data_IF_165585876766
#
_entry.id   IF_165585876766
#
_cell.length_a   1.000
_cell.length_b   1.000
_cell.length_c   1.000
_cell.angle_alpha   90.00
_cell.angle_beta   90.00
_cell.angle_gamma   90.00
#
_symmetry.space_group_name_H-M   'P 1'
#
loop_
_entity.id
_entity.type
_entity.pdbx_description
1 polymer ?
#
# COMPACT_ATOMS: atom_id res chain seq x y z
N UNK A 1 17.62 -16.71 -12.86
CA UNK A 1 16.22 -16.30 -13.43
C UNK A 1 16.17 -15.79 -12.07
N UNK A 2 15.89 -13.93 -12.74
CA UNK A 2 15.67 -12.95 -11.54
C UNK A 2 14.29 -13.33 -10.75
N UNK A 3 13.62 -13.89 -9.65
CA UNK A 3 12.76 -13.10 -9.23
C UNK A 3 12.49 -11.68 -9.18
N UNK A 4 11.71 -11.47 -9.96
CA UNK A 4 11.12 -9.86 -10.58
C UNK A 4 9.91 -9.77 -9.25
N UNK A 5 9.52 -9.47 -7.95
CA UNK A 5 8.51 -8.94 -6.97
C UNK A 5 7.94 -10.37 -6.35
N UNK A 6 8.43 -11.48 -6.22
CA UNK A 6 7.19 -12.65 -6.14
C UNK A 6 5.93 -12.36 -5.95
N UNK A 7 4.36 -12.39 -6.96
CA UNK A 7 3.44 -12.70 -6.18
C UNK A 7 3.60 -14.04 -5.62
N UNK A 8 2.72 -13.95 -3.88
CA UNK A 8 2.90 -15.30 -3.11
C UNK A 8 1.37 -15.91 -3.11
N UNK A 9 0.98 -15.53 -4.09
CA UNK A 9 -0.79 -15.79 -4.19
C UNK A 9 -1.14 -16.30 -5.52
N UNK A 10 -1.96 -17.37 -5.51
CA UNK A 10 -2.00 -18.17 -6.74
C UNK A 10 -3.01 -17.25 -7.46
N UNK A 11 -3.05 -16.96 -8.81
CA UNK A 11 -4.23 -16.00 -9.25
C UNK A 11 -4.29 -16.63 -10.72
N UNK A 12 -6.02 -16.45 -10.70
CA UNK A 12 -6.46 -16.73 -11.66
C UNK A 12 -6.73 -15.49 -12.95
N UNK A 13 -5.95 -15.20 -13.93
CA UNK A 13 -5.90 -14.18 -14.50
C UNK A 13 -7.16 -14.32 -15.85
N UNK A 14 -7.96 -13.52 -15.76
CA UNK A 14 -8.57 -13.59 -17.03
C UNK A 14 -7.98 -12.43 -18.12
N UNK A 15 -7.06 -12.62 -19.05
CA UNK A 15 -6.41 -11.77 -19.92
C UNK A 15 -7.79 -10.76 -20.88
N UNK A 16 -7.60 -9.77 -20.63
CA UNK A 16 -8.72 -9.15 -21.12
C UNK A 16 -8.24 -7.21 -20.94
N UNK A 17 -8.05 -6.94 -22.33
CA UNK A 17 -7.46 -5.20 -22.10
C UNK A 17 -8.55 -3.90 -21.18
N UNK A 18 -8.10 -3.91 -20.20
CA UNK A 18 -8.90 -2.95 -19.59
C UNK A 18 -8.98 -1.80 -20.07
N UNK A 19 -10.63 -0.98 -20.03
CA UNK A 19 -10.43 0.29 -20.49
C UNK A 19 -10.27 1.33 -19.49
N UNK A 20 -10.43 2.47 -19.55
CA UNK A 20 -10.35 3.81 -18.54
C UNK A 20 -11.40 3.61 -17.41
N UNK A 21 -11.47 3.27 -16.56
CA UNK A 21 -11.90 3.17 -15.21
C UNK A 21 -12.02 4.27 -14.27
N UNK A 22 -13.31 4.35 -13.74
CA UNK A 22 -13.29 5.41 -12.89
C UNK A 22 -12.40 5.80 -11.35
N UNK A 23 -11.45 6.96 -11.58
CA UNK A 23 -10.28 6.48 -10.20
C UNK A 23 -9.33 6.64 -11.57
N UNK A 24 -8.96 6.99 -12.41
CA UNK A 24 -7.61 6.26 -13.29
C UNK A 24 -7.08 7.10 -12.72
N UNK A 25 -7.41 8.70 -13.36
CA UNK A 25 -6.77 9.75 -13.24
C UNK A 25 -6.07 10.30 -12.08
N UNK A 26 -6.68 9.79 -11.46
CA UNK A 26 -7.04 10.16 -9.74
C UNK A 26 -5.49 9.36 -9.27
N UNK A 27 -5.59 7.53 -9.39
CA UNK A 27 -4.84 6.82 -9.42
C UNK A 27 -3.54 7.19 -9.97
N UNK A 28 -3.43 7.44 -11.08
CA UNK A 28 -1.87 7.78 -11.93
C UNK A 28 -1.57 9.55 -11.22
N UNK A 29 -2.34 10.53 -10.69
CA UNK A 29 -2.03 11.81 -10.17
C UNK A 29 -0.93 11.55 -8.65
N UNK A 30 -1.94 10.61 -8.16
CA UNK A 30 -1.17 10.29 -6.61
C UNK A 30 -0.30 9.23 -6.78
N UNK A 31 -0.01 8.46 -7.75
CA UNK A 31 1.14 8.07 -8.20
C UNK A 31 2.17 8.64 -8.17
N UNK A 32 2.22 9.50 -9.12
CA UNK A 32 3.35 10.55 -9.78
C UNK A 32 3.89 10.69 -8.71
N UNK A 33 2.51 11.62 -7.30
CA UNK A 33 3.25 12.36 -6.00
C UNK A 33 4.19 11.30 -5.44
N UNK A 34 3.52 10.01 -5.15
CA UNK A 34 4.62 9.29 -4.61
C UNK A 34 5.77 9.03 -4.91
N UNK A 35 6.06 8.92 -6.11
CA UNK A 35 7.14 8.67 -6.91
C UNK A 35 7.97 9.08 -7.24
N UNK A 36 7.19 10.80 -6.93
CA UNK A 36 8.32 12.07 -6.41
C UNK A 36 9.17 12.02 -5.04
N UNK A 37 7.87 11.71 -3.76
CA UNK A 37 8.25 11.07 -2.66
C UNK A 37 9.43 10.09 -2.49
N UNK A 38 9.79 9.26 -3.69
CA UNK A 38 10.78 8.04 -3.42
C UNK A 38 10.00 7.08 -2.62
N UNK A 39 8.37 6.98 -2.16
CA UNK A 39 7.79 6.00 -1.28
C UNK A 39 7.26 4.90 -2.07
N UNK A 40 7.23 4.91 -3.39
CA UNK A 40 6.79 3.91 -4.40
C UNK A 40 8.02 4.02 -5.36
N UNK A 41 8.12 2.97 -6.12
CA UNK A 41 9.10 2.66 -7.33
C UNK A 41 9.72 1.44 -7.49
N UNK A 42 11.23 1.46 -7.60
CA UNK A 42 11.69 0.27 -7.67
C UNK A 42 13.14 0.42 -7.04
N UNK A 43 13.33 -1.15 -6.28
CA UNK A 43 14.66 -0.54 -5.16
C UNK A 43 16.30 -0.81 -6.07
N UNK A 44 17.06 -0.96 -5.37
CA UNK A 44 18.38 -1.42 -5.67
C UNK A 44 18.39 -2.67 -6.37
N UNK A 45 17.85 -3.46 -6.78
CA UNK A 45 17.87 -4.93 -7.08
C UNK A 45 17.06 -5.09 -8.31
N UNK A 46 16.15 -3.71 -8.68
CA UNK A 46 15.23 -3.75 -10.08
C UNK A 46 13.58 -4.29 -9.67
N UNK A 47 13.28 -4.65 -8.24
CA UNK A 47 12.24 -5.19 -7.23
C UNK A 47 11.29 -3.68 -6.96
N UNK A 48 9.79 -3.89 -7.47
CA UNK A 48 9.17 -3.19 -7.50
C UNK A 48 8.39 -2.64 -6.39
N UNK A 49 8.32 -1.79 -5.32
CA UNK A 49 7.67 -1.73 -4.42
C UNK A 49 6.27 -0.19 -4.15
N UNK A 50 5.94 -1.00 -3.72
CA UNK A 50 4.30 -0.17 -3.40
C UNK A 50 3.53 0.21 -4.02
N UNK A 51 2.33 0.26 -4.06
CA UNK A 51 0.97 0.48 -5.00
C UNK A 51 -0.01 0.80 -4.51
N UNK A 52 -1.19 1.30 -5.37
CA UNK A 52 -2.09 1.91 -5.36
C UNK A 52 -3.38 0.99 -5.45
N UNK A 53 -4.40 1.38 -4.95
CA UNK A 53 -5.91 0.47 -5.68
C UNK A 53 -7.21 1.18 -5.40
N UNK A 54 -8.02 1.63 -6.33
CA UNK A 54 -9.58 2.30 -6.35
C UNK A 54 -10.21 1.11 -5.92
N UNK A 55 -11.67 1.16 -5.42
CA UNK A 55 -12.73 0.77 -4.99
C UNK A 55 -13.44 1.15 -6.47
N UNK A 56 -14.16 -0.73 -7.43
CA UNK A 56 -14.98 -0.43 -8.36
C UNK A 56 -16.59 -0.08 -8.07
N UNK A 57 -16.77 1.01 -7.78
CA UNK A 57 -18.05 1.42 -7.73
C UNK A 57 -18.52 0.77 -6.11
N UNK A 58 -19.61 0.53 -5.63
CA UNK A 58 -20.23 0.18 -4.41
C UNK A 58 -20.40 -1.73 -4.51
N UNK A 59 -19.08 -1.83 -4.96
CA UNK A 59 -18.80 -3.52 -5.34
C UNK A 59 -17.53 -3.66 -4.34
N UNK A 60 -17.67 -5.32 -4.25
CA UNK A 60 -16.37 -5.73 -3.43
C UNK A 60 -15.12 -6.34 -4.59
N UNK A 61 -15.17 -5.49 -5.93
CA UNK A 61 -13.89 -5.56 -6.59
C UNK A 61 -13.18 -4.19 -6.46
N UNK A 62 -11.65 -3.78 -6.98
CA UNK A 62 -11.21 -2.92 -7.22
C UNK A 62 -10.25 -3.41 -8.35
N UNK A 63 -9.80 -1.82 -8.61
CA UNK A 63 -8.67 -2.06 -9.81
C UNK A 63 -7.62 -1.44 -8.65
N UNK A 64 -6.42 -2.18 -9.21
CA UNK A 64 -4.91 -2.00 -8.11
C UNK A 64 -3.80 -2.10 -9.53
N UNK A 65 -2.84 -1.06 -8.98
CA UNK A 65 -1.51 -1.53 -9.96
C UNK A 65 -1.37 -2.86 -10.16
N UNK A 66 -0.51 -2.73 -11.14
CA UNK A 66 0.13 -4.16 -11.90
C UNK A 66 1.57 -4.71 -11.03
N UNK A 67 1.56 -5.60 -10.65
CA UNK A 67 3.05 -6.17 -10.77
C UNK A 67 4.03 -5.77 -11.36
N UNK A 68 5.32 -5.41 -11.25
CA UNK A 68 6.50 -4.60 -12.13
C UNK A 68 5.97 -3.80 -12.89
N UNK A 69 5.14 -2.48 -12.37
CA UNK A 69 4.84 -1.43 -12.84
C UNK A 69 5.65 -0.39 -12.29
N UNK A 70 6.54 -0.45 -11.25
CA UNK A 70 7.09 0.37 -10.21
C UNK A 70 8.12 1.37 -10.88
N UNK A 71 8.88 1.03 -12.15
CA UNK A 71 9.89 1.72 -13.29
C UNK A 71 9.09 2.82 -14.14
N UNK A 72 7.22 2.25 -13.85
CA UNK A 72 6.77 3.39 -14.92
C UNK A 72 6.39 4.52 -14.32
N UNK A 73 6.79 5.62 -15.34
CA UNK A 73 6.64 6.84 -14.47
C UNK A 73 4.88 7.72 -14.52
N UNK A 74 4.24 7.17 -15.67
CA UNK A 74 2.71 6.99 -15.82
C UNK A 74 1.98 5.44 -16.41
N UNK A 75 1.26 5.52 -15.74
CA UNK A 75 0.46 3.96 -16.08
C UNK A 75 -0.93 3.90 -17.91
N UNK A 76 -0.67 2.98 -18.17
CA UNK A 76 -2.06 3.02 -18.86
C UNK A 76 -3.33 2.38 -18.03
N UNK A 77 -4.02 1.84 -18.37
CA UNK A 77 -5.11 1.21 -18.15
C UNK A 77 -4.76 -0.38 -17.74
N UNK A 78 -4.15 -0.97 -19.24
CA UNK A 78 -3.38 -2.13 -19.19
C UNK A 78 -2.09 -2.19 -18.30
N UNK A 79 -1.74 -1.61 -17.35
CA UNK A 79 -0.73 -1.57 -15.96
C UNK A 79 -1.37 -2.09 -15.07
N UNK A 80 -2.49 -1.66 -15.21
CA UNK A 80 -3.48 -1.96 -13.42
C UNK A 80 -4.28 -3.61 -14.07
N UNK A 81 -4.67 -4.14 -13.04
CA UNK A 81 -5.84 -5.32 -12.65
C UNK A 81 -7.05 -4.88 -12.26
N UNK A 82 -8.08 -5.24 -12.54
CA UNK A 82 -9.01 -5.58 -11.79
C UNK A 82 -9.09 -6.69 -11.33
N UNK A 83 -9.01 -6.55 -9.65
CA UNK A 83 -9.15 -7.69 -8.72
C UNK A 83 -11.00 -7.85 -8.64
N UNK A 84 -11.47 -9.54 -9.09
CA UNK A 84 -12.96 -9.81 -9.38
C UNK A 84 -13.37 -10.78 -7.93
N UNK A 85 -12.37 -11.18 -7.35
CA UNK A 85 -12.95 -12.34 -6.23
C UNK A 85 -11.32 -12.98 -5.31
N UNK A 86 -11.92 -12.94 -4.55
CA UNK A 86 -10.23 -13.74 -3.72
C UNK A 86 -10.85 -14.35 -2.40
N UNK A 87 -10.05 -15.03 -2.10
CA UNK A 87 -10.18 -16.09 -0.60
C UNK A 87 -8.48 -16.08 -0.17
N UNK A 88 -9.15 -15.49 0.99
CA UNK A 88 -7.82 -15.14 2.10
C UNK A 88 -7.14 -16.61 2.71
N UNK A 89 -8.30 -18.02 2.72
CA UNK A 89 -7.75 -18.76 3.34
C UNK A 89 -6.70 -19.69 2.51
N UNK A 90 -7.27 -19.59 1.08
CA UNK A 90 -7.12 -20.36 0.08
C UNK A 90 -5.27 -19.45 -0.71
N UNK A 91 -5.16 -18.65 -0.10
CA UNK A 91 -4.13 -17.27 -0.88
C UNK A 91 -4.07 -17.00 -2.07
N UNK A 92 -5.64 -16.74 -2.03
CA UNK A 92 -5.91 -16.89 -4.17
C UNK A 92 -7.16 -15.94 -3.96
N UNK A 93 -6.76 -14.90 -5.64
CA UNK A 93 -7.41 -14.34 -6.28
C UNK A 93 -8.09 -14.42 -7.92
N UNK A 94 -9.10 -14.30 -8.10
CA UNK A 94 -9.48 -13.67 -9.40
C UNK A 94 -9.00 -12.50 -9.71
N UNK A 95 -8.17 -12.13 -11.19
CA UNK A 95 -8.08 -10.96 -11.42
C UNK A 95 -8.02 -11.06 -13.18
N UNK A 96 -8.49 -9.59 -13.79
CA UNK A 96 -9.18 -9.26 -15.36
C UNK A 96 -8.01 -8.39 -15.48
N UNK A 97 -6.95 -8.29 -16.36
CA UNK A 97 -6.35 -7.25 -17.26
C UNK A 97 -4.90 -8.09 -18.12
N UNK A 98 -4.35 -7.47 -18.80
CA UNK A 98 -3.18 -8.05 -19.10
C UNK A 98 -1.96 -8.15 -18.55
N UNK A 99 -1.81 -7.49 -17.31
CA UNK A 99 -1.08 -7.67 -15.86
C UNK A 99 -1.64 -8.42 -14.85
N UNK A 100 -1.05 -9.12 -14.10
CA UNK A 100 -1.13 -9.81 -13.15
C UNK A 100 -1.72 -8.44 -12.03
N UNK A 101 -2.15 -8.93 -11.07
CA UNK A 101 -2.23 -7.73 -9.81
C UNK A 101 -0.78 -7.98 -8.69
N UNK A 102 -0.66 -6.43 -8.34
CA UNK A 102 0.27 -6.72 -7.30
C UNK A 102 0.21 -7.59 -6.18
N UNK A 103 1.18 -7.69 -5.88
CA UNK A 103 1.31 -8.79 -4.62
C UNK A 103 0.88 -8.76 -3.18
N UNK A 104 0.18 -7.08 -3.48
CA UNK A 104 -0.32 -6.66 -2.12
C UNK A 104 -1.58 -7.01 -2.08
N UNK A 105 -2.32 -7.30 -3.24
CA UNK A 105 -3.78 -7.11 -3.20
C UNK A 105 -4.68 -7.85 -2.17
N UNK A 106 -4.18 -8.85 -1.75
CA UNK A 106 -5.04 -9.56 -0.21
C UNK A 106 -4.85 -8.38 0.79
N UNK A 107 -3.73 -7.69 0.81
CA UNK A 107 -3.77 -6.43 2.22
C UNK A 107 -4.70 -5.90 1.32
N UNK A 108 -4.76 -5.11 0.67
CA UNK A 108 -5.99 -4.09 -0.07
C UNK A 108 -7.83 -4.87 0.24
N UNK A 109 -7.51 -6.28 -0.04
CA UNK A 109 -8.52 -6.55 0.08
C UNK A 109 -9.28 -6.80 1.50
N UNK A 110 -8.36 -6.92 2.56
CA UNK A 110 -8.64 -7.25 3.76
C UNK A 110 -9.24 -5.62 4.10
N UNK A 111 -8.33 -4.82 3.91
CA UNK A 111 -8.93 -3.14 3.91
C UNK A 111 -10.18 -2.93 3.81
N UNK A 112 -10.40 -3.42 1.95
CA UNK A 112 -11.62 -3.09 1.58
C UNK A 112 -12.93 -4.02 2.49
N UNK A 113 -12.43 -5.18 2.89
CA UNK A 113 -13.70 -5.79 3.53
C UNK A 113 -13.88 -5.57 4.72
N UNK A 114 -13.36 -4.94 5.49
CA UNK A 114 -12.86 -4.46 6.76
C UNK A 114 -13.73 -3.08 6.58
N UNK A 115 -13.80 -2.44 5.83
CA UNK A 115 -14.46 -1.19 5.63
C UNK A 115 -15.08 -0.70 4.57
N UNK A 116 -16.03 -1.16 4.26
CA UNK A 116 -17.21 -0.89 3.22
C UNK A 116 -16.96 0.77 2.84
N UNK A 117 -16.35 1.45 3.60
CA UNK A 117 -16.92 2.90 3.15
C UNK A 117 -14.94 3.63 2.79
N UNK A 118 -14.29 2.85 2.59
CA UNK A 118 -12.82 2.92 1.49
C UNK A 118 -13.28 2.61 0.73
N UNK A 119 -12.77 3.79 -0.26
CA UNK A 119 -12.69 3.35 -1.80
C UNK A 119 -10.90 3.69 -2.04
N UNK A 120 -10.40 3.61 -1.73
CA UNK A 120 -8.63 4.19 -1.84
C UNK A 120 -8.08 3.40 -1.03
N UNK A 121 -7.24 2.47 -1.36
CA UNK A 121 -6.03 2.09 -0.72
C UNK A 121 -3.99 2.49 -1.31
N UNK A 122 -3.11 3.18 -0.46
CA UNK A 122 -2.45 2.99 -0.57
C UNK A 122 -1.10 2.57 0.25
N UNK A 123 -0.41 2.05 -0.15
CA UNK A 123 0.58 1.03 -0.13
C UNK A 123 1.65 1.88 -0.29
N UNK A 124 3.16 2.13 0.41
CA UNK A 124 3.73 3.01 -0.12
C UNK A 124 5.50 2.16 0.97
N UNK A 125 6.71 2.21 0.56
CA UNK A 125 7.82 1.89 1.61
C UNK A 125 8.39 3.57 1.78
N UNK A 126 8.42 3.91 3.28
CA UNK A 126 9.29 4.66 3.69
C UNK A 126 9.65 4.25 4.95
N UNK A 127 10.94 4.27 5.06
CA UNK A 127 11.73 3.50 6.31
C UNK A 127 12.14 4.27 7.45
N UNK A 128 11.90 5.54 7.09
CA UNK A 128 11.57 6.78 8.08
C UNK A 128 11.03 6.75 8.70
N UNK A 129 9.00 6.46 8.43
CA UNK A 129 8.06 6.96 8.31
C UNK A 129 7.35 5.67 9.36
N UNK A 130 8.28 4.09 8.71
CA UNK A 130 7.77 3.20 9.30
C UNK A 130 8.48 2.75 10.67
N UNK A 131 9.29 3.50 10.53
CA UNK A 131 10.17 3.43 11.95
C UNK A 131 9.73 4.16 13.15
N UNK A 132 9.44 5.42 12.89
CA UNK A 132 8.30 6.34 13.27
C UNK A 132 7.07 6.16 13.82
N UNK A 133 6.39 5.21 13.10
CA UNK A 133 5.23 4.97 13.69
C UNK A 133 5.06 3.62 14.08
N UNK A 134 5.97 2.74 13.83
CA UNK A 134 5.89 1.45 14.21
C UNK A 134 5.48 1.47 16.38
N UNK A 135 4.34 0.76 16.70
CA UNK A 135 3.93 0.49 17.52
C UNK A 135 3.37 2.04 18.40
N UNK A 136 2.85 2.68 17.50
CA UNK A 136 2.31 4.46 17.30
C UNK A 136 1.07 4.64 16.87
N UNK A 137 0.89 3.91 15.96
CA UNK A 137 -0.18 3.63 15.24
C UNK A 137 -0.71 1.93 15.01
N UNK A 138 -1.79 1.29 15.06
CA UNK A 138 -2.10 0.40 14.38
C UNK A 138 -0.77 -0.45 13.55
N UNK A 139 -0.57 -1.63 14.05
CA UNK A 139 0.33 -1.84 13.82
C UNK A 139 0.48 -3.62 13.89
N UNK A 140 0.35 -4.63 12.15
CA UNK A 140 0.73 -5.70 12.15
C UNK A 140 1.65 -6.23 12.94
N UNK A 141 1.46 -7.57 13.25
CA UNK A 141 2.48 -8.91 14.20
C UNK A 141 3.79 -8.71 13.37
N UNK A 142 5.28 -9.22 13.69
CA UNK A 142 6.35 -8.74 13.23
C UNK A 142 6.96 -10.24 12.09
N UNK A 143 6.05 -11.30 12.88
CA UNK A 143 6.55 -12.48 12.00
C UNK A 143 5.66 -12.66 11.20
N UNK A 144 4.38 -11.87 10.69
CA UNK A 144 3.78 -11.86 10.05
C UNK A 144 4.30 -11.55 8.34
N UNK A 145 4.53 -12.13 7.35
CA UNK A 145 5.10 -11.44 6.05
C UNK A 145 4.41 -11.23 5.02
N UNK A 146 4.48 -10.15 4.57
CA UNK A 146 3.67 -9.38 3.48
C UNK A 146 2.95 -10.73 2.37
N UNK A 147 1.82 -10.30 1.66
CA UNK A 147 1.79 -11.59 0.79
C UNK A 147 1.25 -12.53 1.20
N UNK A 148 0.94 -12.99 2.05
CA UNK A 148 0.41 -14.35 3.37
C UNK A 148 -1.00 -14.15 3.68
N UNK A 149 -1.80 -15.21 3.99
CA UNK A 149 -3.44 -15.17 4.35
C UNK A 149 -3.08 -14.62 5.90
N UNK A 150 -2.11 -14.91 6.54
CA UNK A 150 -1.51 -14.30 7.66
C UNK A 150 -1.80 -13.06 8.20
N UNK A 151 -1.39 -11.92 6.80
CA UNK A 151 -1.00 -10.64 6.63
C UNK A 151 -2.68 -9.98 5.97
N UNK A 152 -3.48 -10.69 5.88
CA UNK A 152 -4.46 -10.78 5.23
C UNK A 152 -5.58 -10.38 6.59
N UNK A 153 -5.43 -11.39 7.61
CA UNK A 153 -6.02 -11.79 8.85
C UNK A 153 -5.55 -10.74 9.39
N UNK A 154 -4.06 -10.74 9.71
CA UNK A 154 -3.58 -9.47 10.54
C UNK A 154 -4.54 -8.13 10.73
N UNK A 155 -4.46 -7.61 9.37
CA UNK A 155 -5.51 -6.82 8.69
C UNK A 155 -6.30 -6.75 9.42
N UNK A 156 -7.39 -7.52 8.97
CA UNK A 156 -8.71 -7.78 10.00
C UNK A 156 -8.90 -7.53 10.99
N UNK A 157 -7.98 -7.91 12.15
CA UNK A 157 -7.65 -8.07 13.12
C UNK A 157 -7.08 -6.49 13.61
N UNK A 158 -6.72 -5.91 13.12
CA UNK A 158 -6.74 -4.12 13.14
C UNK A 158 -7.97 -3.62 13.62
N UNK A 159 -8.41 -3.62 12.10
CA UNK A 159 -9.94 -3.27 12.00
C UNK A 159 -11.05 -3.75 13.34
N UNK A 160 -10.81 -5.14 14.18
CA UNK A 160 -11.59 -5.21 15.13
C UNK A 160 -10.91 -5.04 16.68
N UNK A 161 -9.55 -4.88 16.39
CA UNK A 161 -9.05 -4.67 17.96
C UNK A 161 -8.53 -2.92 17.64
N UNK A 162 -8.50 -2.28 17.28
CA UNK A 162 -7.69 -1.10 17.55
C UNK A 162 -8.54 -0.12 16.63
N UNK A 163 -8.13 1.23 16.92
CA UNK A 163 -8.25 2.21 16.51
C UNK A 163 -8.19 2.35 14.62
N UNK A 164 -7.86 1.58 14.52
CA UNK A 164 -7.21 1.76 12.56
C UNK A 164 -8.48 2.48 12.09
N UNK A 165 -9.53 1.78 11.97
CA UNK A 165 -10.80 3.15 11.43
C UNK A 165 -10.55 4.71 11.34
N UNK A 166 -10.19 5.39 12.44
CA UNK A 166 -10.18 6.31 13.07
C UNK A 166 -8.53 7.39 12.36
N UNK A 167 -7.64 6.24 12.68
CA UNK A 167 -6.04 6.80 12.38
C UNK A 167 -5.82 6.61 10.62
N UNK A 168 -7.10 5.97 10.27
CA UNK A 168 -6.75 5.67 8.47
C UNK A 168 -5.60 5.04 7.74
N UNK A 169 -4.35 4.80 8.76
CA UNK A 169 -3.09 4.23 8.78
C UNK A 169 -2.86 3.28 9.73
N UNK A 170 -2.11 2.32 8.99
CA UNK A 170 -1.77 1.42 9.60
C UNK A 170 -0.08 1.32 9.75
N UNK A 171 0.68 0.49 10.20
CA UNK A 171 2.40 -0.11 9.63
C UNK A 171 2.35 -1.98 9.75
N UNK A 172 2.89 -2.23 8.54
CA UNK A 172 3.18 -3.64 8.49
C UNK A 172 4.13 -4.14 9.43
N UNK A 173 4.75 -4.41 10.36
CA UNK A 173 5.62 -4.64 11.39
C UNK A 173 6.56 -5.85 10.24
N UNK A 174 5.92 -6.91 9.89
CA UNK A 174 6.98 -7.44 9.16
C UNK A 174 7.51 -7.51 7.56
N UNK A 175 7.05 -6.41 7.29
CA UNK A 175 7.47 -5.90 5.89
C UNK A 175 8.02 -4.22 6.10
N UNK A 176 9.43 -4.55 6.37
CA UNK A 176 10.06 -3.38 6.67
C UNK A 176 10.22 -1.55 5.78
N UNK A 177 9.51 -0.77 5.98
CA UNK A 177 9.02 0.33 5.29
C UNK A 177 7.72 0.09 5.22
N UNK A 178 6.94 -0.83 5.25
CA UNK A 178 5.02 -0.90 4.82
C UNK A 178 4.75 -0.28 5.65
N UNK A 179 4.10 1.21 4.87
CA UNK A 179 3.04 1.76 5.83
C UNK A 179 1.50 1.58 4.73
N UNK A 180 0.87 1.39 5.68
CA UNK A 180 -0.55 1.61 4.50
C UNK A 180 -1.39 2.68 4.76
N UNK A 181 -2.11 3.78 3.77
CA UNK A 181 -2.88 4.95 4.28
C UNK A 181 -4.08 4.20 3.61
N UNK A 182 -5.71 4.43 3.79
CA UNK A 182 -6.63 4.27 3.56
C UNK A 182 -7.83 5.40 3.15
N UNK A 183 -8.88 5.54 2.68
CA UNK A 183 -9.55 6.26 2.66
C UNK A 183 -11.06 6.23 1.73
N UNK A 184 -11.89 6.97 1.44
CA UNK A 184 -13.09 7.47 0.96
C UNK A 184 -12.53 7.74 -0.91
N UNK A 185 -11.52 8.24 -0.81
CA UNK A 185 -10.47 8.20 -2.17
C UNK A 185 -8.97 8.57 -1.98
N UNK A 186 -8.19 8.34 -3.08
CA UNK A 186 -6.71 8.94 -2.76
C UNK A 186 -6.70 9.60 -2.40
N UNK A 187 -7.12 11.10 -2.16
CA UNK A 187 -7.04 12.13 -2.07
C UNK A 187 -6.93 12.28 -0.34
N UNK A 188 -7.88 11.16 0.26
CA UNK A 188 -7.57 11.69 1.42
C UNK A 188 -6.99 10.67 2.02
N UNK A 189 -6.28 9.37 1.66
CA UNK A 189 -5.40 8.58 1.53
C UNK A 189 -4.03 9.04 1.62
N UNK A 190 -3.97 9.76 1.10
CA UNK A 190 -2.41 10.31 0.80
C UNK A 190 -2.54 11.60 1.79
N UNK A 191 -3.53 12.33 2.08
CA UNK A 191 -3.40 13.42 2.69
C UNK A 191 -3.14 12.90 4.58
N UNK A 192 -3.65 11.35 4.43
CA UNK A 192 -3.29 11.10 6.03
C UNK A 192 -1.62 10.56 5.89
N UNK A 193 -1.16 10.05 4.60
CA UNK A 193 -0.17 9.49 4.67
C UNK A 193 0.93 10.74 4.90
N UNK A 194 0.66 11.99 4.26
CA UNK A 194 2.05 13.60 4.24
C UNK A 194 1.34 13.87 5.42
N UNK A 195 0.40 13.98 6.32
CA UNK A 195 0.31 14.18 7.63
C UNK A 195 0.96 13.45 8.24
N UNK A 196 1.25 12.29 8.69
CA UNK A 196 2.15 11.70 9.35
C UNK A 196 3.38 11.86 9.19
N UNK A 197 3.85 11.95 7.71
CA UNK A 197 5.35 12.44 6.98
C UNK A 197 5.71 13.30 7.87
N UNK A 198 4.75 14.26 7.43
CA UNK A 198 5.05 16.16 7.93
C UNK A 198 5.16 16.37 9.28
N UNK A 199 4.66 15.38 10.45
CA UNK A 199 4.54 15.21 11.99
C UNK A 199 5.93 14.85 12.34
N UNK A 200 6.70 13.77 11.33
CA UNK A 200 7.94 13.52 11.57
C UNK A 200 8.73 14.36 11.42
N UNK A 201 8.67 14.66 10.58
CA UNK A 201 10.05 15.89 9.41
C UNK A 201 9.89 16.75 10.95
N UNK A 202 8.93 17.53 11.55
CA UNK A 202 8.70 18.50 12.42
C UNK A 202 9.52 18.07 13.99
N UNK A 203 9.38 16.46 14.04
CA UNK A 203 9.45 15.79 15.60
C UNK A 203 11.37 15.83 15.18
N UNK A 204 11.42 15.36 14.02
CA UNK A 204 13.00 15.43 14.02
C UNK A 204 14.00 16.79 14.36
N UNK A 205 12.91 17.79 13.30
CA UNK A 205 13.71 19.38 13.19
C UNK A 205 14.04 19.10 14.89
N UNK A 206 13.17 19.14 15.71
CA UNK A 206 12.47 19.51 17.37
C UNK A 206 13.96 18.90 18.12
N UNK A 207 13.87 17.66 17.88
CA UNK A 207 15.08 16.66 18.17
C UNK A 207 16.71 17.27 18.10
N UNK A 208 16.71 17.71 17.09
CA UNK A 208 17.98 18.00 16.44
C UNK A 208 18.19 19.63 16.85
N UNK A 209 17.38 20.54 16.88
CA UNK A 209 17.47 21.56 17.53
C UNK A 209 17.61 21.61 19.29
N UNK A 210 17.25 20.58 19.86
CA UNK A 210 17.17 20.29 21.48
C UNK A 210 18.36 19.57 21.88
N UNK A 211 19.65 19.25 20.65
CA UNK A 211 20.41 18.51 21.47
C UNK A 211 21.98 18.92 21.78
N UNK A 212 22.21 19.31 22.66
CA UNK A 212 23.52 19.66 22.94
C UNK A 212 24.37 19.65 22.53
N UNK A 213 25.13 20.80 21.91
CA UNK A 213 25.86 21.74 21.09
C UNK A 213 27.56 20.68 21.33
N UNK A 214 27.59 19.97 22.21
CA UNK A 214 28.61 19.09 22.46
C UNK A 214 28.84 17.57 22.01
N UNK A 215 27.35 17.56 22.15
CA UNK A 215 26.84 15.94 21.48
C UNK A 215 26.42 15.94 19.62
N UNK A 216 27.57 16.82 18.84
CA UNK A 216 27.06 17.47 17.57
C UNK A 216 28.17 17.07 16.75
N UNK A 217 29.14 16.35 17.38
CA UNK A 217 30.87 16.37 17.15
C UNK A 217 31.78 15.23 17.95
N UNK A 218 31.42 14.06 16.77
CA UNK A 218 32.59 12.90 17.31
C UNK A 218 32.30 12.14 15.81
#
# INVERSE_FOLDING_TARGET
MSETGSVKFTCDRVVVELSRFAGFDELNEFRRKLLRLGTIGIDTNGVGFGNLSVRNGATSHFYITGSGTGKLPELMPADCARVVAYDFARNWLQCEGVTVASSESLTHAAVYESDPSTCAVIHCHDIKLWTALLHKVPTTPEKVEYGTPEMAYAVRGLFDNTDVLKKKIFVMAGHAGGVVAFGRDLRSAFAQLTKERMNEEGREELRIKNTPRWDRGG
#
